data_IF_488198252014
#
_entry.id   IF_488198252014
#
_cell.length_a   1.000
_cell.length_b   1.000
_cell.length_c   1.000
_cell.angle_alpha   90.00
_cell.angle_beta   90.00
_cell.angle_gamma   90.00
#
_symmetry.space_group_name_H-M   'P 1'
#
loop_
_entity.id
_entity.type
_entity.pdbx_description
1 polymer ?
#
# COMPACT_ATOMS: atom_id res chain seq x y z
N UNK A 1 19.11 -58.78 19.96
CA UNK A 1 18.44 -59.21 21.39
C UNK A 1 16.78 -58.79 21.02
N UNK A 2 16.04 -59.71 21.27
CA UNK A 2 14.37 -59.58 20.96
C UNK A 2 13.49 -59.07 20.25
N UNK A 3 13.04 -59.84 19.29
CA UNK A 3 11.74 -60.64 18.87
C UNK A 3 10.57 -60.14 20.12
N UNK A 4 9.51 -59.88 19.44
CA UNK A 4 8.43 -60.45 20.01
C UNK A 4 7.10 -59.91 18.26
N UNK A 5 6.51 -60.72 17.22
CA UNK A 5 5.84 -61.88 17.77
C UNK A 5 4.50 -60.99 16.89
N UNK A 6 4.28 -61.00 15.88
CA UNK A 6 3.59 -62.38 15.41
C UNK A 6 1.90 -61.83 15.15
N UNK A 7 1.01 -61.80 14.45
CA UNK A 7 -0.27 -62.60 14.39
C UNK A 7 -1.33 -62.01 14.34
N UNK A 8 -2.37 -61.79 13.59
CA UNK A 8 -3.09 -62.85 11.99
C UNK A 8 -4.11 -62.05 11.84
N UNK A 9 -4.19 -61.59 10.29
CA UNK A 9 -5.57 -62.31 9.53
C UNK A 9 -6.94 -61.88 10.00
N UNK A 10 -7.88 -61.04 8.67
CA UNK A 10 -9.05 -61.81 8.46
C UNK A 10 -9.11 -61.00 7.10
N UNK A 11 -9.03 -62.31 5.93
CA UNK A 11 -9.45 -62.01 4.33
C UNK A 11 -10.83 -61.69 4.08
N UNK A 12 -11.15 -60.70 2.90
CA UNK A 12 -12.33 -61.05 1.76
C UNK A 12 -13.75 -60.42 2.18
N UNK A 13 -14.08 -59.75 1.23
CA UNK A 13 -15.40 -59.58 0.44
C UNK A 13 -15.83 -58.60 -0.30
N UNK A 14 -15.61 -58.09 -1.55
CA UNK A 14 -17.07 -57.95 -2.75
C UNK A 14 -17.58 -56.67 -1.42
N UNK A 15 -17.90 -55.81 -2.17
CA UNK A 15 -19.28 -54.86 -2.40
C UNK A 15 -18.42 -53.50 -3.08
N UNK A 16 -19.72 -53.42 -3.93
CA UNK A 16 -19.61 -52.17 -5.12
C UNK A 16 -20.63 -51.23 -4.60
N UNK A 17 -20.43 -49.99 -5.02
CA UNK A 17 -20.94 -48.41 -5.08
C UNK A 17 -20.21 -47.68 -4.74
N UNK A 18 -19.86 -46.76 -6.36
CA UNK A 18 -21.17 -46.52 -7.11
C UNK A 18 -22.07 -45.37 -6.46
N UNK A 19 -21.44 -43.81 -5.69
CA UNK A 19 -22.15 -43.17 -5.75
C UNK A 19 -21.18 -41.88 -6.23
N UNK A 20 -21.14 -41.56 -7.58
CA UNK A 20 -20.62 -39.89 -7.82
C UNK A 20 -22.24 -39.13 -7.98
N UNK A 21 -22.27 -37.90 -7.28
CA UNK A 21 -22.96 -36.91 -8.03
C UNK A 21 -22.09 -35.57 -7.04
N UNK A 22 -22.47 -34.61 -7.55
CA UNK A 22 -21.95 -33.90 -8.39
C UNK A 22 -20.64 -32.75 -7.43
N UNK A 23 -19.48 -32.54 -7.23
CA UNK A 23 -19.06 -31.06 -6.62
C UNK A 23 -18.25 -30.08 -7.63
N UNK A 24 -19.26 -29.75 -8.33
CA UNK A 24 -18.75 -29.33 -9.93
C UNK A 24 -19.40 -27.19 -9.59
N UNK A 25 -19.57 -26.74 -8.48
CA UNK A 25 -19.90 -25.03 -8.24
C UNK A 25 -18.85 -24.39 -8.04
N UNK A 26 -17.69 -24.83 -8.05
CA UNK A 26 -16.56 -23.91 -6.92
C UNK A 26 -15.04 -23.48 -7.51
N UNK A 27 -14.71 -24.48 -8.61
CA UNK A 27 -13.49 -24.47 -9.37
C UNK A 27 -13.66 -23.32 -10.37
N UNK A 28 -14.77 -23.44 -11.39
CA UNK A 28 -14.91 -22.17 -12.35
C UNK A 28 -14.74 -20.87 -11.78
N UNK A 29 -15.10 -20.29 -10.74
CA UNK A 29 -15.44 -18.62 -9.78
C UNK A 29 -14.04 -18.60 -9.90
N UNK A 30 -12.99 -19.39 -9.14
CA UNK A 30 -11.46 -18.86 -9.22
C UNK A 30 -11.47 -19.03 -10.43
N UNK A 31 -11.11 -19.41 -11.20
CA UNK A 31 -10.51 -19.68 -12.47
C UNK A 31 -10.37 -18.20 -13.79
N UNK A 32 -11.76 -17.73 -13.38
CA UNK A 32 -11.90 -16.39 -14.44
C UNK A 32 -11.46 -15.67 -13.74
N UNK A 33 -10.90 -15.64 -12.70
CA UNK A 33 -10.67 -14.15 -11.76
C UNK A 33 -8.79 -14.43 -11.54
N UNK A 34 -8.33 -15.36 -12.08
CA UNK A 34 -6.69 -15.45 -11.90
C UNK A 34 -6.54 -15.24 -13.52
N UNK A 35 -7.10 -15.17 -14.43
CA UNK A 35 -6.44 -15.22 -15.76
C UNK A 35 -7.05 -13.69 -16.17
N UNK A 36 -7.13 -12.68 -15.38
CA UNK A 36 -7.05 -11.41 -15.97
C UNK A 36 -5.83 -10.91 -14.74
N UNK A 37 -4.97 -10.31 -15.92
CA UNK A 37 -3.87 -9.32 -15.21
C UNK A 37 -4.70 -7.86 -14.83
N UNK A 38 -4.43 -8.22 -13.21
CA UNK A 38 -4.68 -7.20 -12.47
C UNK A 38 -4.51 -5.56 -12.70
N UNK A 39 -5.28 -4.76 -13.64
CA UNK A 39 -5.07 -3.41 -14.18
C UNK A 39 -4.44 -2.64 -13.19
N UNK A 40 -3.03 -1.89 -13.05
CA UNK A 40 -2.94 -0.66 -12.22
C UNK A 40 -3.85 0.37 -12.01
N UNK A 41 -4.09 0.81 -11.10
CA UNK A 41 -4.43 1.86 -10.31
C UNK A 41 -4.55 2.80 -9.31
N UNK A 42 -4.51 3.79 -9.21
CA UNK A 42 -4.48 4.06 -7.65
C UNK A 42 -5.79 3.42 -6.66
N UNK A 43 -5.07 3.51 -5.06
CA UNK A 43 -6.01 3.44 -4.54
C UNK A 43 -6.87 4.81 -4.10
N UNK A 44 -7.96 4.48 -3.39
CA UNK A 44 -8.78 5.52 -3.48
C UNK A 44 -7.89 7.22 -2.72
N UNK A 45 -7.16 6.54 -1.55
CA UNK A 45 -6.30 7.45 -1.23
C UNK A 45 -4.80 7.99 -1.53
N UNK A 46 -4.40 7.17 -3.16
CA UNK A 46 -3.48 7.96 -3.44
C UNK A 46 -4.11 8.78 -4.84
N UNK A 47 -5.33 8.43 -4.86
CA UNK A 47 -6.06 9.68 -5.94
C UNK A 47 -6.14 10.48 -5.35
N UNK A 48 -6.98 10.84 -4.35
CA UNK A 48 -7.07 11.61 -3.35
C UNK A 48 -5.90 12.60 -2.92
N UNK A 49 -4.19 12.17 -2.38
CA UNK A 49 -3.64 12.47 -2.65
C UNK A 49 -3.37 13.50 -3.54
N UNK A 50 -2.69 12.75 -4.63
CA UNK A 50 -2.37 13.16 -6.13
C UNK A 50 -2.90 14.29 -6.19
N UNK A 51 -4.33 14.25 -6.14
CA UNK A 51 -5.42 15.45 -6.34
C UNK A 51 -4.97 16.61 -5.49
N UNK A 52 -4.54 16.24 -4.35
CA UNK A 52 -4.21 17.99 -3.43
C UNK A 52 -2.84 17.96 -2.73
N UNK A 53 -2.04 17.20 -3.66
CA UNK A 53 -0.26 16.82 -3.37
C UNK A 53 0.17 18.23 -3.65
N UNK A 54 -0.66 19.06 -4.88
CA UNK A 54 0.35 20.37 -5.50
C UNK A 54 0.21 21.61 -4.84
N UNK A 55 -1.30 21.65 -4.15
CA UNK A 55 -2.02 22.95 -2.90
C UNK A 55 -1.32 22.50 -1.84
N UNK A 56 -0.99 21.36 -1.27
CA UNK A 56 -0.27 20.50 0.06
C UNK A 56 0.69 21.75 0.03
N UNK A 57 1.79 21.18 -1.29
CA UNK A 57 3.23 22.11 -1.46
C UNK A 57 3.43 22.95 -1.37
N UNK A 58 2.38 23.83 -1.66
CA UNK A 58 2.65 25.16 -2.33
C UNK A 58 2.07 25.89 -0.94
N UNK A 59 1.05 25.29 -0.50
CA UNK A 59 0.82 25.56 0.92
C UNK A 59 2.09 25.83 2.31
N UNK A 60 2.90 24.48 2.30
CA UNK A 60 3.97 24.53 2.87
C UNK A 60 5.29 25.18 2.19
N UNK A 61 4.93 25.33 1.36
CA UNK A 61 6.53 26.37 0.70
C UNK A 61 5.87 28.01 0.92
N UNK A 62 4.59 28.30 1.09
CA UNK A 62 4.09 29.86 1.32
C UNK A 62 3.99 29.63 3.61
N UNK A 63 3.92 28.41 3.96
CA UNK A 63 3.84 29.06 5.37
C UNK A 63 5.55 28.86 5.92
N UNK A 64 6.50 28.01 4.85
CA UNK A 64 8.20 28.36 4.89
C UNK A 64 8.53 29.75 4.88
N UNK A 65 7.96 30.29 3.71
CA UNK A 65 8.31 31.75 3.53
C UNK A 65 7.45 33.00 4.72
N UNK A 66 6.50 32.32 5.38
CA UNK A 66 5.87 32.88 6.07
C UNK A 66 7.02 32.84 7.66
N UNK A 67 6.89 31.85 8.06
CA UNK A 67 8.08 31.53 9.15
C UNK A 67 9.18 32.02 9.23
N UNK A 68 9.98 32.20 7.92
CA UNK A 68 11.08 32.89 8.20
C UNK A 68 11.26 34.42 8.24
N UNK A 69 9.61 35.24 7.54
CA UNK A 69 9.54 36.42 7.72
C UNK A 69 9.30 37.01 9.59
N UNK A 70 8.91 35.91 9.78
CA UNK A 70 8.45 35.77 11.47
C UNK A 70 9.78 35.49 12.30
N UNK A 71 10.75 34.80 11.97
CA UNK A 71 11.77 34.52 12.76
C UNK A 71 12.66 35.89 12.65
N UNK A 72 12.90 36.70 11.26
CA UNK A 72 13.58 37.77 11.39
C UNK A 72 12.88 38.91 11.98
N UNK A 73 11.21 38.71 12.38
CA UNK A 73 10.47 40.06 12.85
C UNK A 73 10.84 39.74 14.60
N UNK A 74 11.41 38.22 14.65
CA UNK A 74 11.24 38.40 16.38
C UNK A 74 12.66 37.73 17.04
N UNK A 75 13.93 38.11 16.30
CA UNK A 75 15.20 38.01 16.61
C UNK A 75 15.39 37.95 17.74
N UNK A 76 15.23 39.16 18.36
CA UNK A 76 15.46 39.34 20.06
C UNK A 76 14.62 38.68 20.92
N UNK A 77 13.64 37.68 20.94
CA UNK A 77 12.65 37.19 21.36
C UNK A 77 12.91 35.85 21.23
N UNK A 78 14.25 35.26 22.30
CA UNK A 78 14.73 34.25 22.02
C UNK A 78 13.60 32.62 22.21
N UNK A 79 12.24 32.53 23.38
CA UNK A 79 11.73 32.07 23.51
C UNK A 79 10.99 31.86 22.29
N UNK A 80 10.49 32.75 21.53
CA UNK A 80 9.87 32.95 20.25
C UNK A 80 10.58 32.52 19.22
N UNK A 81 11.61 32.68 18.91
CA UNK A 81 12.63 32.66 17.92
C UNK A 81 12.74 30.91 17.91
N UNK A 82 12.71 30.21 18.79
CA UNK A 82 13.26 29.09 19.40
C UNK A 82 12.00 28.02 18.84
N UNK A 83 11.00 29.02 18.97
CA UNK A 83 9.36 27.84 18.93
C UNK A 83 9.07 28.20 17.38
N UNK A 84 9.62 29.26 16.28
CA UNK A 84 9.49 29.69 15.27
C UNK A 84 10.27 28.65 14.47
N UNK A 85 11.42 28.54 14.83
CA UNK A 85 12.54 28.04 14.03
C UNK A 85 12.32 26.48 14.05
N UNK A 86 11.64 25.72 15.05
CA UNK A 86 11.41 24.34 14.99
C UNK A 86 9.93 24.32 14.07
N UNK A 87 8.82 25.69 14.08
CA UNK A 87 8.08 24.94 13.65
C UNK A 87 8.26 25.11 11.63
N UNK A 88 9.01 26.01 11.53
CA UNK A 88 9.92 25.82 10.47
C UNK A 88 11.20 24.60 9.43
N UNK A 89 11.45 24.14 10.63
CA UNK A 89 12.52 23.06 10.30
C UNK A 89 11.27 21.67 10.07
N UNK A 90 10.03 21.81 10.82
CA UNK A 90 8.79 20.91 10.62
C UNK A 90 8.55 21.20 9.41
N UNK A 91 8.05 22.14 9.21
CA UNK A 91 7.23 22.40 7.76
C UNK A 91 8.39 22.06 6.58
N UNK A 92 9.93 22.35 6.76
CA UNK A 92 10.56 21.70 5.38
C UNK A 92 11.04 19.98 5.63
N UNK A 93 10.71 19.73 6.28
CA UNK A 93 10.55 18.09 6.65
C UNK A 93 9.26 17.61 6.16
N UNK A 94 8.67 18.20 6.67
CA UNK A 94 6.99 17.68 5.75
C UNK A 94 6.93 18.28 3.91
N UNK A 95 7.36 19.48 4.26
CA UNK A 95 7.90 19.71 2.35
C UNK A 95 8.68 18.48 1.76
N UNK A 96 9.80 18.60 2.50
CA UNK A 96 10.56 17.26 1.60
C UNK A 96 10.16 16.01 1.41
N UNK A 97 9.24 14.90 2.67
CA UNK A 97 8.31 14.03 2.60
C UNK A 97 7.22 14.39 1.49
N UNK A 98 6.53 15.44 0.75
CA UNK A 98 5.74 15.51 0.17
C UNK A 98 6.18 15.80 -1.21
N UNK A 99 7.14 15.95 -1.22
CA UNK A 99 7.93 15.98 -3.10
C UNK A 99 8.14 14.63 -3.16
N UNK A 100 9.07 13.96 -2.22
CA UNK A 100 9.13 12.47 -2.32
C UNK A 100 7.63 11.72 -2.29
N UNK A 101 6.80 11.71 -1.74
CA UNK A 101 5.76 11.24 -1.80
C UNK A 101 4.86 11.79 -3.55
N UNK A 102 5.28 12.67 -3.98
CA UNK A 102 4.74 13.57 -5.36
C UNK A 102 5.28 13.06 -6.24
N UNK A 103 6.91 12.29 -6.27
CA UNK A 103 7.54 11.64 -7.30
C UNK A 103 6.82 10.16 -7.21
N UNK A 104 6.31 9.72 -6.39
CA UNK A 104 5.94 8.17 -5.82
C UNK A 104 4.66 8.13 -6.67
N UNK A 105 4.05 9.38 -6.80
CA UNK A 105 2.67 9.10 -7.08
C UNK A 105 2.48 9.25 -8.73
N UNK A 106 3.09 10.28 -9.33
CA UNK A 106 3.54 10.46 -10.90
C UNK A 106 4.56 9.45 -11.14
N UNK A 107 5.12 8.68 -11.07
CA UNK A 107 5.67 7.20 -11.33
C UNK A 107 4.63 6.25 -11.16
N UNK A 108 3.58 6.35 -10.42
CA UNK A 108 2.50 5.66 -10.75
C UNK A 108 1.59 5.82 -11.78
N UNK A 109 1.26 6.87 -11.57
CA UNK A 109 0.10 7.58 -12.48
C UNK A 109 0.87 7.12 -13.86
N UNK A 110 2.17 7.25 -14.08
CA UNK A 110 3.16 6.88 -15.61
C UNK A 110 3.02 5.11 -15.66
N UNK A 111 3.22 4.48 -14.96
CA UNK A 111 2.98 2.87 -14.89
C UNK A 111 1.17 2.46 -15.65
N UNK A 112 0.62 3.39 -14.80
CA UNK A 112 -0.77 3.47 -14.80
C UNK A 112 -0.91 3.28 -16.40
N UNK A 113 -0.93 4.95 -17.11
CA UNK A 113 -0.82 5.54 -18.48
C UNK A 113 -0.28 4.52 -19.29
N UNK A 114 0.95 3.88 -19.13
CA UNK A 114 1.86 2.54 -19.83
C UNK A 114 1.24 1.51 -20.01
N UNK A 115 0.50 1.01 -18.91
CA UNK A 115 -0.17 -0.29 -19.07
C UNK A 115 -2.03 -0.14 -19.91
N UNK A 116 -2.37 1.21 -19.73
CA UNK A 116 -3.38 1.54 -20.17
C UNK A 116 -3.13 1.70 -21.92
N UNK A 117 -2.24 2.31 -21.89
CA UNK A 117 -2.09 2.37 -23.65
C UNK A 117 -0.76 1.27 -24.50
N UNK A 118 -1.06 -0.16 -23.57
CA UNK A 118 -0.54 -1.00 -24.35
C UNK A 118 -1.61 -2.07 -24.81
#
# INVERSE_FOLDING_TARGET
MNIDESVEIKASSVGKNMIEEPQEEKSSVKTWKQNRSSKLKFSYKEQREYETIDDDIAGLEEKIEKLDNDIMANATNSGKLNELTKEKETAEALLEEKMDRWVYLNDLAEQIEAQNNK
#
